data_IF_367186771907
#
_entry.id   IF_367186771907
#
_cell.length_a   1.000
_cell.length_b   1.000
_cell.length_c   1.000
_cell.angle_alpha   90.00
_cell.angle_beta   90.00
_cell.angle_gamma   90.00
#
_symmetry.space_group_name_H-M   'P 1'
#
loop_
_entity.id
_entity.type
_entity.pdbx_description
1 polymer ?
#
# COMPACT_ATOMS: atom_id res chain seq x y z
N UNK A 1 1.33 -19.06 -9.70
CA UNK A 1 -0.11 -18.97 -9.02
C UNK A 1 -0.84 -19.95 -8.58
N UNK A 2 -1.56 -20.39 -7.05
CA UNK A 2 -2.15 -21.58 -7.14
C UNK A 2 -3.61 -21.45 -8.36
N UNK A 3 -4.02 -22.76 -8.55
CA UNK A 3 -5.77 -22.54 -9.62
C UNK A 3 -6.41 -22.10 -9.03
N UNK A 4 -7.15 -20.99 -9.96
CA UNK A 4 -8.63 -20.12 -9.01
C UNK A 4 -9.67 -21.46 -9.71
N UNK A 5 -10.71 -20.95 -9.28
CA UNK A 5 -11.86 -21.39 -10.39
C UNK A 5 -12.62 -20.37 -10.54
N UNK A 6 -14.03 -20.70 -11.59
CA UNK A 6 -14.00 -19.66 -12.15
C UNK A 6 -14.89 -18.55 -11.78
N UNK A 7 -15.64 -19.36 -10.37
CA UNK A 7 -16.39 -18.08 -9.63
C UNK A 7 -15.05 -17.21 -8.46
N UNK A 8 -13.63 -17.45 -8.41
CA UNK A 8 -12.83 -16.68 -7.79
C UNK A 8 -12.16 -15.62 -8.33
N UNK A 9 -11.53 -14.69 -8.01
CA UNK A 9 -11.31 -13.92 -8.50
C UNK A 9 -9.77 -13.89 -8.34
N UNK A 10 -8.56 -13.96 -9.14
CA UNK A 10 -7.14 -13.93 -9.03
C UNK A 10 -6.61 -12.42 -8.60
N UNK A 11 -6.06 -12.30 -7.87
CA UNK A 11 -5.18 -11.02 -6.98
C UNK A 11 -3.67 -11.30 -7.17
N UNK A 12 -3.15 -10.46 -7.38
CA UNK A 12 -1.20 -10.27 -7.43
C UNK A 12 -1.21 -9.02 -6.90
N UNK A 13 -0.03 -8.85 -6.31
CA UNK A 13 0.86 -7.78 -5.89
C UNK A 13 2.48 -7.22 -5.55
N UNK A 14 2.57 -6.70 -6.52
CA UNK A 14 3.62 -6.56 -6.76
C UNK A 14 3.88 -4.73 -6.64
N UNK A 15 4.34 -4.26 -5.55
CA UNK A 15 4.58 -2.49 -5.77
C UNK A 15 5.93 -2.01 -6.65
N UNK A 16 6.49 -2.78 -7.07
CA UNK A 16 7.38 -2.72 -8.19
C UNK A 16 6.50 -1.90 -9.55
N UNK A 17 5.07 -2.72 -9.52
CA UNK A 17 5.51 -2.17 -11.03
C UNK A 17 4.41 -0.81 -11.51
N UNK A 18 4.12 -0.10 -10.17
CA UNK A 18 3.91 1.22 -10.48
C UNK A 18 5.43 2.18 -10.89
N UNK A 19 6.46 1.96 -10.80
CA UNK A 19 7.53 2.54 -10.92
C UNK A 19 8.27 2.04 -12.31
N UNK A 20 7.64 1.21 -12.11
CA UNK A 20 8.29 0.27 -14.03
C UNK A 20 7.93 0.88 -14.90
N UNK A 21 8.76 1.59 -15.71
CA UNK A 21 8.33 2.15 -17.38
C UNK A 21 7.59 1.54 -18.27
N UNK A 22 7.81 0.16 -18.25
CA UNK A 22 7.37 -1.12 -19.14
C UNK A 22 6.23 -1.94 -18.64
N UNK A 23 5.78 -1.54 -17.25
CA UNK A 23 4.59 -2.41 -16.87
C UNK A 23 3.15 -1.95 -17.60
N UNK A 24 2.82 -1.22 -17.22
CA UNK A 24 1.49 -0.36 -18.05
C UNK A 24 1.52 -0.95 -19.51
N UNK A 25 2.28 -1.25 -20.37
CA UNK A 25 2.22 -1.86 -22.17
C UNK A 25 2.13 -3.01 -21.34
N UNK A 26 2.95 -3.55 -21.09
CA UNK A 26 2.95 -5.23 -21.11
C UNK A 26 1.29 -5.83 -20.37
N UNK A 27 0.62 -4.99 -19.36
CA UNK A 27 -0.44 -5.21 -18.36
C UNK A 27 -1.47 -5.38 -19.60
N UNK A 28 -1.36 -4.17 -20.37
CA UNK A 28 -2.30 -4.36 -21.28
C UNK A 28 -2.60 -5.09 -22.68
N UNK A 29 -1.23 -5.62 -22.76
CA UNK A 29 -1.00 -6.61 -23.83
C UNK A 29 -1.38 -7.81 -23.63
N UNK A 30 -1.14 -7.98 -22.43
CA UNK A 30 -1.43 -9.21 -21.45
C UNK A 30 -3.42 -9.30 -21.13
N UNK A 31 -3.96 -7.94 -21.00
CA UNK A 31 -5.24 -8.36 -20.63
C UNK A 31 -5.48 -6.69 -20.40
N UNK A 32 -6.50 -5.96 -21.33
CA UNK A 32 -7.35 -4.32 -21.66
C UNK A 32 -7.81 -4.59 -20.45
N UNK A 33 -8.58 -5.37 -20.21
CA UNK A 33 -10.07 -5.41 -19.09
C UNK A 33 -9.17 -5.75 -18.08
N UNK A 34 -7.81 -6.01 -17.42
CA UNK A 34 -7.87 -6.02 -16.15
C UNK A 34 -7.93 -5.16 -15.14
N UNK A 35 -8.45 -5.19 -14.01
CA UNK A 35 -8.25 -4.19 -12.58
C UNK A 35 -7.50 -3.81 -12.09
N UNK A 36 -6.80 -2.33 -11.98
CA UNK A 36 -5.83 -2.27 -11.47
C UNK A 36 -6.32 -1.74 -10.16
N UNK A 37 -5.76 -2.34 -8.58
CA UNK A 37 -5.47 -1.52 -7.68
C UNK A 37 -4.38 -0.40 -7.31
N UNK A 38 -4.20 0.53 -6.51
CA UNK A 38 -3.21 1.47 -5.96
C UNK A 38 -3.74 1.77 -4.82
N UNK A 39 -2.68 1.70 -3.75
CA UNK A 39 -2.88 1.84 -2.49
C UNK A 39 -1.70 3.02 -2.30
N UNK A 40 -2.19 4.01 -1.83
CA UNK A 40 -1.21 5.45 -2.18
C UNK A 40 -1.30 6.00 -0.47
N UNK A 41 -0.41 6.39 0.03
CA UNK A 41 0.25 6.77 1.11
C UNK A 41 0.81 8.02 0.84
N UNK A 42 0.49 9.11 2.16
CA UNK A 42 1.18 11.03 1.98
C UNK A 42 2.59 10.30 1.65
N UNK A 43 3.45 10.78 0.52
CA UNK A 43 4.51 11.17 0.41
C UNK A 43 5.91 10.88 1.29
N UNK A 44 6.14 11.96 1.60
CA UNK A 44 6.84 11.96 2.73
C UNK A 44 6.62 10.91 4.11
N UNK A 45 5.65 10.42 4.62
CA UNK A 45 5.43 9.42 5.42
C UNK A 45 5.94 7.67 4.60
N UNK A 46 5.47 7.61 3.47
CA UNK A 46 5.64 6.84 2.28
C UNK A 46 7.39 6.66 2.36
N UNK A 47 8.05 7.76 1.90
CA UNK A 47 9.64 7.99 2.11
C UNK A 47 10.30 7.64 3.41
N UNK A 48 9.86 7.88 4.35
CA UNK A 48 10.10 7.87 5.58
C UNK A 48 9.86 5.57 6.06
N UNK A 49 8.75 5.90 5.66
CA UNK A 49 8.40 4.28 5.94
C UNK A 49 9.62 3.37 5.25
N UNK A 50 9.94 3.63 3.67
CA UNK A 50 10.80 2.94 2.64
C UNK A 50 12.64 2.80 3.31
N UNK A 51 12.78 4.10 3.84
CA UNK A 51 13.96 4.12 4.96
C UNK A 51 14.18 2.88 5.89
N UNK A 52 13.51 3.74 7.10
CA UNK A 52 13.34 2.31 8.36
C UNK A 52 13.08 0.95 7.71
N UNK A 53 12.48 0.75 6.55
CA UNK A 53 12.46 -0.46 5.92
C UNK A 53 14.14 -1.11 5.17
N UNK A 54 14.72 -0.17 4.98
CA UNK A 54 15.77 -0.47 3.97
C UNK A 54 16.97 -0.43 5.32
N UNK A 55 16.82 -0.10 6.35
CA UNK A 55 17.58 -0.18 7.67
C UNK A 55 17.35 -1.78 8.56
N UNK A 56 16.14 -1.84 8.38
CA UNK A 56 15.60 -3.24 8.76
C UNK A 56 16.41 -4.45 7.91
N UNK A 57 16.50 -4.32 6.82
CA UNK A 57 17.66 -5.02 5.86
C UNK A 57 19.42 -4.86 6.13
N UNK A 58 19.71 -3.88 6.86
CA UNK A 58 21.33 -3.65 6.80
C UNK A 58 21.94 -2.63 6.00
N UNK A 59 20.99 -1.57 5.00
CA UNK A 59 21.76 -0.92 5.04
C UNK A 59 21.82 0.51 5.64
N UNK A 60 23.08 1.47 5.74
CA UNK A 60 24.07 2.31 6.60
C UNK A 60 23.68 3.88 6.18
N UNK A 61 22.94 4.17 5.12
CA UNK A 61 22.71 5.05 4.44
C UNK A 61 21.67 6.01 5.52
N UNK A 62 21.78 6.96 6.00
CA UNK A 62 20.53 8.09 6.70
C UNK A 62 19.44 8.53 5.71
N UNK A 63 18.66 8.96 6.21
CA UNK A 63 17.65 9.96 5.53
C UNK A 63 17.84 10.63 4.21
N UNK A 64 18.47 12.03 4.95
CA UNK A 64 19.08 12.59 4.54
C UNK A 64 20.05 12.78 3.60
N UNK A 65 20.79 11.79 3.52
CA UNK A 65 21.87 11.36 2.51
C UNK A 65 21.31 10.55 1.13
N UNK A 66 20.07 10.02 1.75
CA UNK A 66 19.30 9.37 0.34
C UNK A 66 18.38 10.71 -0.26
N UNK A 67 18.55 11.58 0.06
CA UNK A 67 17.47 12.58 -0.45
C UNK A 67 18.79 13.62 -0.94
N UNK A 68 19.31 14.44 -0.54
CA UNK A 68 20.31 14.77 -0.41
C UNK A 68 21.44 14.21 -1.60
N UNK A 69 21.63 12.94 -2.01
CA UNK A 69 22.13 12.86 -3.17
C UNK A 69 22.01 13.20 -4.43
N UNK A 70 20.37 14.11 -4.35
CA UNK A 70 20.24 14.74 -5.12
C UNK A 70 20.83 15.78 -5.81
N UNK A 71 21.56 16.09 -5.09
CA UNK A 71 22.75 17.69 -5.34
C UNK A 71 23.72 17.22 -5.96
N UNK A 72 24.25 15.95 -6.11
CA UNK A 72 25.16 15.36 -6.97
C UNK A 72 24.77 14.78 -8.74
N UNK A 73 24.71 15.04 -9.80
CA UNK A 73 24.51 14.21 -10.55
C UNK A 73 24.91 13.02 -10.71
N UNK A 74 25.37 12.17 -10.25
CA UNK A 74 25.54 10.87 -10.56
C UNK A 74 24.50 9.98 -11.13
N UNK A 75 24.99 8.82 -11.73
CA UNK A 75 23.71 7.94 -12.29
C UNK A 75 22.23 7.66 -11.81
N UNK A 76 22.53 7.42 -9.84
CA UNK A 76 21.19 7.41 -9.66
C UNK A 76 20.36 8.38 -9.08
N UNK A 77 20.57 9.71 -9.39
CA UNK A 77 19.72 10.80 -9.64
C UNK A 77 18.61 10.80 -10.90
N UNK A 78 19.35 10.53 -11.51
CA UNK A 78 18.67 10.19 -12.97
C UNK A 78 17.87 8.96 -12.74
N UNK A 79 17.93 8.27 -11.71
CA UNK A 79 16.78 7.35 -11.84
C UNK A 79 15.43 7.40 -10.79
N UNK A 80 15.66 8.35 -10.23
CA UNK A 80 14.97 8.93 -8.83
C UNK A 80 13.68 10.28 -9.60
N UNK A 81 14.58 10.68 -10.42
CA UNK A 81 14.33 11.74 -10.85
C UNK A 81 12.85 11.16 -12.12
N UNK A 82 13.41 9.70 -12.75
CA UNK A 82 12.85 9.03 -13.79
C UNK A 82 11.44 8.13 -12.90
N UNK A 83 11.69 7.76 -11.66
CA UNK A 83 10.59 7.39 -10.88
C UNK A 83 9.31 8.50 -10.35
N UNK A 84 9.52 9.33 -10.12
CA UNK A 84 8.95 10.42 -9.78
C UNK A 84 8.01 11.26 -11.18
N UNK A 85 9.01 11.14 -12.62
CA UNK A 85 8.21 11.45 -13.77
C UNK A 85 7.20 10.19 -13.78
N UNK A 86 7.40 9.01 -13.74
CA UNK A 86 6.71 7.99 -14.10
C UNK A 86 5.46 7.55 -13.12
N UNK A 87 5.56 8.09 -12.15
CA UNK A 87 4.45 8.01 -10.73
C UNK A 87 3.61 9.13 -11.45
N UNK A 88 3.94 10.46 -11.59
CA UNK A 88 3.05 11.56 -11.97
C UNK A 88 2.28 11.13 -13.11
N UNK A 89 3.04 10.57 -14.02
CA UNK A 89 2.43 10.78 -15.37
C UNK A 89 1.54 9.30 -15.75
N UNK A 90 1.95 8.06 -14.52
CA UNK A 90 0.91 7.10 -14.33
C UNK A 90 -0.08 7.72 -13.60
N UNK A 91 0.35 8.23 -12.20
CA UNK A 91 -1.08 8.66 -11.25
C UNK A 91 -1.96 9.46 -11.96
N UNK A 92 -1.45 10.51 -13.17
CA UNK A 92 -2.47 11.42 -14.06
C UNK A 92 -3.63 10.69 -14.93
N UNK A 93 -2.75 9.41 -15.77
CA UNK A 93 -3.46 8.60 -16.30
C UNK A 93 -4.73 7.81 -15.29
N UNK A 94 -3.93 7.22 -14.28
CA UNK A 94 -4.74 6.16 -13.23
C UNK A 94 -5.88 6.55 -12.09
N UNK A 95 -6.21 7.77 -12.72
CA UNK A 95 -6.91 8.94 -11.33
C UNK A 95 -7.95 8.02 -11.94
N UNK A 96 -8.57 6.86 -11.07
CA UNK A 96 -10.05 6.28 -10.93
C UNK A 96 -9.88 5.38 -10.06
N UNK A 97 -9.12 5.62 -8.93
CA UNK A 97 -8.83 4.66 -7.88
C UNK A 97 -8.89 5.24 -6.38
N UNK A 98 -9.41 4.47 -5.59
CA UNK A 98 -9.78 4.86 -3.95
C UNK A 98 -9.52 6.15 -2.98
N UNK A 99 -10.33 6.86 -2.92
CA UNK A 99 -10.02 8.45 -2.64
C UNK A 99 -8.81 8.14 -1.35
N UNK A 100 -8.09 9.18 -1.73
CA UNK A 100 -7.06 9.74 -1.20
C UNK A 100 -7.62 9.88 0.75
N UNK A 101 -6.97 8.97 1.56
CA UNK A 101 -7.45 9.72 2.79
C UNK A 101 -6.95 10.50 3.05
N UNK A 102 -7.84 11.77 3.20
CA UNK A 102 -7.64 13.20 4.15
C UNK A 102 -7.14 12.74 5.61
N UNK A 103 -5.77 12.99 5.74
CA UNK A 103 -5.35 12.95 7.59
C UNK A 103 -6.42 13.62 8.30
N UNK A 104 -7.50 14.72 8.07
CA UNK A 104 -8.82 14.60 8.62
C UNK A 104 -9.83 13.93 8.80
N UNK A 105 -9.57 12.50 8.08
CA UNK A 105 -10.77 11.55 8.22
C UNK A 105 -10.25 10.64 9.05
N UNK A 106 -8.79 10.19 9.39
CA UNK A 106 -8.07 9.64 10.19
C UNK A 106 -8.54 10.10 11.76
N UNK A 107 -9.14 11.40 11.83
CA UNK A 107 -9.02 11.68 13.67
C UNK A 107 -10.30 11.53 13.83
N UNK A 108 -11.28 11.47 12.72
CA UNK A 108 -12.85 11.32 13.01
C UNK A 108 -13.40 10.27 13.33
N UNK A 109 -12.40 9.08 12.69
CA UNK A 109 -12.66 6.97 12.29
C UNK A 109 -12.44 6.59 13.38
N UNK A 110 -12.93 5.77 13.59
CA UNK A 110 -12.20 4.59 14.49
C UNK A 110 -11.74 3.65 13.10
N UNK A 111 -10.03 3.14 13.57
CA UNK A 111 -9.35 2.86 12.61
C UNK A 111 -9.77 1.30 11.69
N UNK A 112 -10.67 0.22 12.71
CA UNK A 112 -11.71 -0.64 12.47
C UNK A 112 -12.36 -0.35 11.66
N UNK A 113 -13.30 0.82 11.34
CA UNK A 113 -14.41 1.05 11.01
C UNK A 113 -13.73 1.68 9.43
N UNK A 114 -12.89 2.46 9.23
CA UNK A 114 -12.07 2.62 8.47
C UNK A 114 -11.41 1.83 7.36
N UNK A 115 -11.12 0.57 8.12
CA UNK A 115 -10.53 -0.71 7.55
C UNK A 115 -11.64 -1.51 6.79
N UNK A 116 -12.97 -2.12 7.30
CA UNK A 116 -13.83 -2.39 7.38
C UNK A 116 -14.63 -1.45 5.73
N UNK A 117 -14.82 -0.04 5.91
CA UNK A 117 -15.36 0.68 4.79
C UNK A 117 -14.25 0.22 3.18
N UNK A 118 -13.00 0.31 3.63
CA UNK A 118 -11.76 0.37 2.36
C UNK A 118 -12.22 -1.18 1.66
N UNK A 119 -12.46 -2.17 2.42
CA UNK A 119 -12.54 -3.48 2.26
C UNK A 119 -13.89 -3.62 1.29
N UNK A 120 -14.97 -2.50 1.69
CA UNK A 120 -16.30 -2.51 0.98
C UNK A 120 -16.12 -1.73 -0.39
N UNK A 121 -15.06 -0.67 -0.88
CA UNK A 121 -14.62 -0.10 -1.74
C UNK A 121 -13.82 -0.95 -3.02
N UNK A 122 -13.17 -2.40 -2.25
CA UNK A 122 -12.76 -2.96 -2.93
C UNK A 122 -13.29 -4.17 -3.34
N UNK A 123 -14.38 -4.65 -2.88
CA UNK A 123 -15.16 -5.47 -2.95
C UNK A 123 -16.03 -4.80 -4.14
N UNK A 124 -16.71 -3.92 -3.89
CA UNK A 124 -17.38 -3.21 -5.01
C UNK A 124 -17.09 -2.99 -6.17
N UNK A 125 -15.96 -1.97 -6.02
CA UNK A 125 -14.52 -1.79 -7.20
C UNK A 125 -14.46 -3.46 -8.36
N UNK A 126 -13.82 -4.45 -7.51
CA UNK A 126 -13.97 -6.03 -7.76
C UNK A 126 -15.12 -6.59 -8.54
N UNK A 127 -16.59 -5.64 -7.80
CA UNK A 127 -17.77 -6.92 -8.51
C UNK A 127 -18.08 -8.07 -7.62
N UNK A 128 -17.51 -7.66 -6.33
CA UNK A 128 -17.68 -8.84 -5.34
C UNK A 128 -18.97 -8.91 -4.93
N UNK A 129 -19.27 -9.84 -4.43
CA UNK A 129 -20.25 -9.59 -2.95
C UNK A 129 -19.98 -9.25 -1.59
N UNK A 130 -20.58 -8.45 -0.78
CA UNK A 130 -20.12 -7.36 0.00
C UNK A 130 -20.18 -8.17 1.80
N UNK A 131 -18.67 -9.33 1.39
CA UNK A 131 -18.60 -10.53 2.97
C UNK A 131 -18.00 -9.62 3.38
N UNK A 132 -16.95 -9.24 3.64
CA UNK A 132 -15.88 -8.47 4.80
C UNK A 132 -16.26 -7.48 4.83
N UNK A 133 -16.48 -6.86 6.49
CA UNK A 133 -17.47 -5.79 6.83
C UNK A 133 -16.25 -5.32 8.10
N UNK A 134 -16.50 -4.24 8.34
CA UNK A 134 -16.04 -4.21 10.53
C UNK A 134 -15.76 -5.05 10.92
N UNK A 135 -16.85 -6.10 11.42
CA UNK A 135 -17.05 -6.86 12.21
C UNK A 135 -15.71 -8.17 11.94
N UNK A 136 -15.20 -8.28 10.76
CA UNK A 136 -13.85 -8.83 10.92
C UNK A 136 -12.33 -8.40 11.00
N UNK A 137 -12.70 -6.93 11.38
CA UNK A 137 -11.31 -6.53 12.03
C UNK A 137 -11.94 -6.35 13.11
N UNK A 138 -10.56 -6.39 14.06
CA UNK A 138 -10.08 -6.01 15.89
C UNK A 138 -8.38 -4.92 15.57
N UNK A 139 -8.85 -3.79 16.35
CA UNK A 139 -7.83 -2.88 16.26
C UNK A 139 -7.33 -3.00 17.71
N UNK A 140 -5.98 -3.49 17.63
CA UNK A 140 -4.64 -3.43 18.87
C UNK A 140 -4.00 -2.64 18.69
N UNK A 141 -4.45 -1.72 20.23
CA UNK A 141 -3.89 -0.61 20.77
C UNK A 141 -2.16 -0.67 20.70
N UNK A 142 -1.60 -1.80 21.40
CA UNK A 142 -0.38 -2.05 21.54
C UNK A 142 0.33 -1.76 20.08
N UNK A 143 -0.47 -2.47 19.28
CA UNK A 143 0.38 -2.54 17.54
C UNK A 143 0.07 -1.07 16.77
N UNK A 144 -1.45 -0.46 17.35
CA UNK A 144 -1.42 0.59 16.91
C UNK A 144 -2.06 0.54 14.95
N UNK A 145 -2.69 -1.01 14.99
CA UNK A 145 -2.95 -0.95 13.52
C UNK A 145 -4.41 -2.40 13.61
N UNK A 146 -4.85 -1.89 13.12
CA UNK A 146 -6.50 -3.45 12.66
C UNK A 146 -5.37 -4.58 12.89
N UNK A 147 -6.13 -5.58 12.84
CA UNK A 147 -5.98 -7.02 12.87
C UNK A 147 -6.81 -7.57 12.00
N UNK A 148 -6.43 -8.22 11.39
CA UNK A 148 -7.49 -9.60 10.56
C UNK A 148 -8.30 -10.60 11.34
N UNK A 149 -9.82 -10.85 11.40
CA UNK A 149 -10.26 -11.87 11.99
C UNK A 149 -10.52 -12.95 10.50
N UNK A 150 -10.39 -14.50 10.53
CA UNK A 150 -10.74 -15.21 9.19
C UNK A 150 -12.71 -14.98 9.20
N UNK A 151 -13.19 -15.34 10.92
CA UNK A 151 -14.37 -15.14 10.75
C UNK A 151 -14.95 -14.10 11.85
N UNK A 152 -16.44 -13.64 11.85
CA UNK A 152 -16.43 -12.38 12.59
C UNK A 152 -16.80 -13.18 14.35
N UNK A 153 -16.56 -14.29 14.21
CA UNK A 153 -16.90 -14.98 15.66
C UNK A 153 -15.59 -15.34 16.35
N UNK A 154 -14.88 -15.37 15.18
CA UNK A 154 -13.16 -15.88 16.02
C UNK A 154 -13.07 -14.94 16.89
N UNK A 155 -12.34 -15.33 18.00
CA UNK A 155 -11.62 -14.90 19.55
C UNK A 155 -10.16 -14.20 18.97
N UNK A 156 -9.42 -14.82 17.94
CA UNK A 156 -8.62 -14.64 17.79
C UNK A 156 -8.09 -13.94 16.65
N UNK A 157 -7.82 -12.96 16.62
CA UNK A 157 -7.58 -12.39 15.24
C UNK A 157 -5.88 -12.31 14.77
N UNK A 158 -5.61 -12.45 13.52
CA UNK A 158 -4.28 -12.23 12.77
C UNK A 158 -3.54 -11.28 12.29
N UNK A 159 -2.88 -10.09 12.83
CA UNK A 159 -2.46 -9.26 13.21
C UNK A 159 -0.69 -9.29 11.93
N UNK A 160 -0.80 -8.39 11.49
CA UNK A 160 0.39 -7.89 10.61
C UNK A 160 1.69 -8.48 10.90
N UNK A 161 2.77 -8.90 11.07
CA UNK A 161 4.03 -9.36 10.91
C UNK A 161 4.98 -7.74 11.79
N UNK A 162 5.72 -8.11 12.69
CA UNK A 162 6.87 -7.56 13.42
C UNK A 162 7.78 -5.82 11.97
N UNK A 163 7.43 -6.46 10.96
CA UNK A 163 8.62 -5.74 9.93
C UNK A 163 7.41 -4.62 8.84
N UNK A 164 5.74 -4.94 9.47
CA UNK A 164 4.44 -3.85 9.22
C UNK A 164 4.18 -3.24 10.54
N UNK A 165 4.31 -2.32 10.21
CA UNK A 165 4.30 -1.00 11.53
C UNK A 165 4.60 -0.59 12.54
N UNK A 166 6.09 -0.68 12.09
CA UNK A 166 7.14 -0.64 13.09
C UNK A 166 6.68 1.14 13.42
N UNK A 167 6.56 1.55 14.83
CA UNK A 167 6.58 2.96 15.68
C UNK A 167 8.30 3.34 15.38
N UNK A 168 8.03 4.61 14.40
CA UNK A 168 9.44 5.36 14.87
C UNK A 168 9.82 4.92 16.69
N UNK A 169 10.74 4.60 17.52
CA UNK A 169 11.02 4.53 18.77
C UNK A 169 10.75 5.82 19.25
N UNK A 170 9.65 6.20 19.94
CA UNK A 170 9.14 6.78 21.49
C UNK A 170 10.52 7.12 21.62
N UNK A 171 11.82 8.43 21.28
CA UNK A 171 12.42 9.00 22.21
C UNK A 171 12.40 9.11 23.95
N UNK A 172 12.73 8.90 24.47
CA UNK A 172 12.25 9.21 26.01
C UNK A 172 13.08 9.96 26.05
#
# INVERSE_FOLDING_TARGET
MPRSTPEQVTVEKSPSYFITEEVPQRIHDMSSTVKLLLVVRDPVQRAISDHTQSLSKGKTRTLEQRIMKETDPGPSTRELHRQDRVIRETLSALVGLLPPISDLDRERRRPRDEAGRRQADVQEFLNLEKIVNEDYFFFNETKGFPCLKRDPHEAVPKCLDGSKGATPGRES
#
